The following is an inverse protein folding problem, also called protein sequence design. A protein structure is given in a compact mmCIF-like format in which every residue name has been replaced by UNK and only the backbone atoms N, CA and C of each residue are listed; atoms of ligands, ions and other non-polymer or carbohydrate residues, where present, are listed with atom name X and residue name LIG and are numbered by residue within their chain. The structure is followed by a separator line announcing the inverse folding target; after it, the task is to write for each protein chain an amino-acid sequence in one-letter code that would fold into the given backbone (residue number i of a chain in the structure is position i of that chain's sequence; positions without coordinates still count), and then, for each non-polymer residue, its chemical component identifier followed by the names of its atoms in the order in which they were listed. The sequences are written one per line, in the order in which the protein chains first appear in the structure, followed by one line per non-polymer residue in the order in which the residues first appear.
data_IF_664008315855
#
_entry.id   IF_664008315855
#
_cell.length_a   1.000
_cell.length_b   1.000
_cell.length_c   1.000
_cell.angle_alpha   90.00
_cell.angle_beta   90.00
_cell.angle_gamma   90.00
#
_symmetry.space_group_name_H-M   'P 1'
#
loop_
_entity.id
_entity.type
_entity.pdbx_description
1 polymer ?
#
# COMPACT_ATOMS: atom_id res chain seq x y z
N UNK A 1 10.99 -7.27 -22.39
CA UNK A 1 10.18 -8.64 -22.77
C UNK A 1 9.26 -7.88 -23.72
N UNK A 2 9.28 -8.39 -24.92
CA UNK A 2 8.07 -8.05 -25.70
C UNK A 2 7.83 -9.76 -26.56
N UNK A 3 5.94 -10.44 -26.04
CA UNK A 3 5.83 -11.59 -27.03
C UNK A 3 6.34 -11.45 -28.68
N UNK A 4 6.35 -10.17 -29.07
CA UNK A 4 6.57 -10.32 -30.44
C UNK A 4 8.38 -10.99 -30.72
N UNK A 5 9.05 -10.41 -29.83
CA UNK A 5 10.57 -10.69 -30.11
C UNK A 5 10.62 -11.71 -29.36
N UNK A 6 10.31 -12.30 -27.94
CA UNK A 6 10.95 -13.55 -27.39
C UNK A 6 10.40 -14.57 -27.33
N UNK A 7 8.79 -14.81 -28.31
CA UNK A 7 8.23 -15.93 -28.36
C UNK A 7 8.69 -16.38 -29.72
N UNK A 8 8.51 -17.77 -29.98
CA UNK A 8 8.59 -18.72 -30.84
C UNK A 8 7.50 -19.50 -31.24
N UNK A 9 7.31 -20.24 -32.66
CA UNK A 9 6.66 -21.20 -32.57
C UNK A 9 6.47 -22.59 -31.80
N UNK A 10 5.94 -23.17 -31.21
CA UNK A 10 6.31 -23.92 -29.91
C UNK A 10 6.37 -23.67 -28.52
N UNK A 11 6.64 -22.55 -28.28
CA UNK A 11 7.05 -21.97 -27.09
C UNK A 11 5.79 -21.88 -25.77
N UNK A 12 5.73 -22.19 -24.78
CA UNK A 12 5.61 -22.41 -23.35
C UNK A 12 5.38 -20.57 -23.26
N UNK A 13 3.88 -20.05 -23.61
CA UNK A 13 3.44 -18.59 -23.34
C UNK A 13 2.99 -18.82 -21.60
N UNK A 14 2.64 -19.70 -21.17
CA UNK A 14 2.52 -19.51 -19.71
C UNK A 14 3.83 -19.70 -19.02
N UNK A 15 5.06 -20.29 -19.28
CA UNK A 15 6.14 -20.32 -18.61
C UNK A 15 6.47 -18.87 -19.10
N UNK A 16 6.91 -18.26 -20.11
CA UNK A 16 7.49 -17.28 -20.61
C UNK A 16 6.88 -15.96 -19.52
N UNK A 17 5.14 -15.83 -19.63
CA UNK A 17 4.52 -15.28 -18.60
C UNK A 17 5.02 -14.76 -17.62
N UNK A 18 5.57 -16.25 -16.69
CA UNK A 18 5.71 -16.31 -14.95
C UNK A 18 6.99 -15.91 -15.06
N UNK A 19 8.15 -16.13 -16.11
CA UNK A 19 9.36 -15.15 -15.94
C UNK A 19 9.32 -13.84 -16.28
N UNK A 20 8.64 -13.24 -16.80
CA UNK A 20 8.20 -12.14 -17.40
C UNK A 20 7.74 -11.31 -16.11
N UNK A 21 6.99 -11.73 -15.67
CA UNK A 21 6.51 -10.95 -14.49
C UNK A 21 7.14 -11.08 -13.29
N UNK A 22 8.36 -12.32 -13.05
CA UNK A 22 9.19 -12.55 -12.12
C UNK A 22 9.79 -11.54 -12.34
N UNK A 23 10.86 -11.57 -13.67
CA UNK A 23 12.32 -10.71 -13.60
C UNK A 23 12.13 -9.44 -13.70
N UNK A 24 11.01 -9.29 -14.56
CA UNK A 24 10.74 -7.68 -15.15
C UNK A 24 10.89 -6.48 -13.51
N UNK A 25 11.18 -5.08 -13.77
CA UNK A 25 11.02 -4.12 -12.87
C UNK A 25 10.03 -3.62 -13.16
N UNK A 26 9.64 -3.62 -14.12
CA UNK A 26 7.91 -2.58 -14.45
C UNK A 26 6.99 -3.66 -16.01
N UNK A 27 6.11 -3.46 -15.82
CA UNK A 27 5.11 -4.42 -16.54
C UNK A 27 3.81 -3.39 -16.73
N UNK A 28 3.99 -3.49 -17.68
CA UNK A 28 3.04 -2.14 -18.20
C UNK A 28 1.40 -3.14 -18.87
N UNK A 29 0.64 -2.58 -18.22
CA UNK A 29 -1.05 -3.20 -18.56
C UNK A 29 -1.59 -2.33 -19.66
N UNK A 30 -1.30 -2.27 -20.72
CA UNK A 30 -2.73 -2.02 -21.97
C UNK A 30 -3.78 -2.06 -21.93
N UNK A 31 -4.49 -1.24 -21.19
CA UNK A 31 -5.71 -1.26 -20.94
C UNK A 31 -6.76 -0.45 -21.93
N UNK A 32 -7.60 -2.00 -22.39
CA UNK A 32 -8.73 -1.37 -23.45
C UNK A 32 -9.91 -2.10 -22.79
N UNK A 33 -11.07 -2.04 -23.17
CA UNK A 33 -12.27 -2.68 -23.25
C UNK A 33 -12.52 -4.04 -23.14
N UNK A 34 -12.05 -4.48 -24.12
CA UNK A 34 -11.72 -5.84 -24.52
C UNK A 34 -10.28 -6.25 -23.75
N UNK A 35 -8.92 -5.90 -23.32
CA UNK A 35 -8.99 -6.22 -22.02
C UNK A 35 -8.80 -6.10 -21.16
N UNK A 36 -9.88 -5.69 -20.17
CA UNK A 36 -10.85 -5.67 -19.24
C UNK A 36 -12.02 -6.83 -19.20
N UNK A 37 -12.82 -6.68 -20.02
CA UNK A 37 -13.76 -7.90 -20.52
C UNK A 37 -12.91 -9.45 -20.34
N UNK A 38 -11.80 -9.46 -20.80
CA UNK A 38 -10.83 -10.89 -20.89
C UNK A 38 -10.80 -11.07 -19.30
N UNK A 39 -9.79 -9.94 -18.94
CA UNK A 39 -9.10 -10.18 -17.68
C UNK A 39 -10.25 -10.53 -16.42
N UNK A 40 -11.35 -9.52 -16.72
CA UNK A 40 -12.77 -9.68 -15.49
C UNK A 40 -13.36 -11.41 -15.85
N UNK A 41 -13.50 -12.09 -17.18
CA UNK A 41 -13.96 -13.42 -17.01
C UNK A 41 -12.91 -14.62 -16.41
N UNK A 42 -11.98 -13.75 -16.12
CA UNK A 42 -10.70 -15.05 -15.94
C UNK A 42 -10.69 -15.09 -14.42
N UNK A 43 -11.67 -13.51 -13.54
CA UNK A 43 -12.01 -14.21 -12.51
C UNK A 43 -13.14 -15.40 -12.12
N UNK A 44 -13.61 -15.76 -12.98
CA UNK A 44 -14.59 -16.60 -12.58
C UNK A 44 -13.87 -18.53 -13.21
N UNK A 45 -12.30 -18.00 -13.05
CA UNK A 45 -12.06 -19.89 -13.65
C UNK A 45 -11.76 -20.39 -14.50
N UNK A 46 -11.61 -19.16 -15.38
CA UNK A 46 -11.33 -20.03 -16.83
C UNK A 46 -10.41 -19.21 -17.95
N UNK A 47 -9.05 -19.62 -17.54
CA UNK A 47 -8.04 -19.06 -18.09
C UNK A 47 -6.76 -19.01 -17.74
N UNK A 48 -5.74 -20.29 -17.76
CA UNK A 48 -4.73 -20.09 -17.35
C UNK A 48 -3.82 -19.36 -17.15
N UNK A 49 -3.83 -18.27 -18.81
CA UNK A 49 -3.15 -17.20 -18.62
C UNK A 49 -2.87 -16.18 -18.11
N UNK A 50 -4.28 -15.73 -17.37
CA UNK A 50 -5.13 -14.73 -16.65
C UNK A 50 -4.43 -14.78 -15.11
N UNK A 51 -4.12 -15.45 -14.96
CA UNK A 51 -4.48 -16.39 -13.21
C UNK A 51 -2.95 -15.75 -12.89
N UNK A 52 -1.98 -15.60 -13.68
CA UNK A 52 -0.53 -15.35 -13.28
C UNK A 52 -0.14 -14.06 -12.95
N UNK A 53 -0.88 -12.95 -13.60
CA UNK A 53 -0.83 -11.31 -13.37
C UNK A 53 -1.82 -11.14 -11.80
N UNK A 54 -3.31 -11.81 -12.19
CA UNK A 54 -3.93 -11.35 -11.29
C UNK A 54 -3.50 -11.89 -9.86
N UNK A 55 -2.64 -13.28 -9.88
CA UNK A 55 -2.45 -13.87 -8.42
C UNK A 55 -1.31 -12.95 -8.23
N UNK A 56 -0.18 -12.48 -8.75
CA UNK A 56 0.75 -11.80 -8.30
C UNK A 56 0.50 -10.59 -7.65
N UNK A 57 -0.52 -10.14 -8.71
CA UNK A 57 -1.06 -8.45 -7.79
C UNK A 57 -1.96 -8.37 -6.88
N UNK A 58 -2.53 -9.40 -6.57
CA UNK A 58 -3.15 -9.96 -5.55
C UNK A 58 -2.83 -10.49 -4.08
N UNK A 59 -1.40 -11.43 -4.08
CA UNK A 59 -0.93 -12.12 -3.07
C UNK A 59 0.08 -10.66 -2.70
N UNK A 60 0.14 -9.61 -3.57
CA UNK A 60 0.84 -8.01 -3.00
C UNK A 60 2.54 -8.76 -2.49
N UNK A 61 2.64 -9.27 -3.17
CA UNK A 61 4.55 -10.11 -3.38
C UNK A 61 5.01 -9.39 -4.24
N UNK A 62 4.56 -8.57 -5.45
CA UNK A 62 4.98 -7.72 -6.33
C UNK A 62 4.75 -6.13 -5.72
N UNK A 63 5.84 -5.57 -5.66
CA UNK A 63 6.06 -3.95 -5.69
C UNK A 63 4.70 -2.84 -5.95
N UNK A 64 3.97 -2.20 -5.44
CA UNK A 64 2.89 -1.85 -6.27
C UNK A 64 3.56 -0.82 -7.24
N UNK A 65 4.64 -0.66 -7.21
CA UNK A 65 4.95 0.36 -8.41
C UNK A 65 5.42 -0.80 -9.75
N UNK A 66 5.66 -2.29 -9.76
CA UNK A 66 5.94 -2.81 -10.99
C UNK A 66 5.12 -2.97 -12.23
N UNK A 67 3.23 -2.87 -11.55
CA UNK A 67 2.22 -2.97 -12.26
C UNK A 67 2.12 -1.81 -12.61
N UNK A 68 2.22 -1.32 -14.09
CA UNK A 68 1.53 -0.03 -14.66
C UNK A 68 0.41 0.16 -15.77
N UNK A 69 -0.79 0.44 -14.98
CA UNK A 69 -2.15 0.54 -15.76
C UNK A 69 -1.95 1.56 -16.86
N UNK A 70 -2.14 1.25 -18.08
CA UNK A 70 -2.26 2.47 -19.06
C UNK A 70 -3.47 2.62 -19.98
N UNK A 71 -4.01 3.93 -19.67
CA UNK A 71 -5.70 3.18 -20.30
C UNK A 71 -5.30 3.97 -21.33
N UNK A 72 -5.47 3.04 -23.00
CA UNK A 72 -5.70 3.42 -24.47
C UNK A 72 -6.90 3.52 -24.89
N UNK A 73 -7.69 2.76 -24.39
CA UNK A 73 -9.13 3.11 -25.13
C UNK A 73 -10.08 2.74 -24.37
N UNK A 74 -11.47 3.69 -24.35
CA UNK A 74 -12.85 3.24 -23.80
C UNK A 74 -12.64 4.01 -22.55
N UNK A 75 -13.71 3.62 -21.86
CA UNK A 75 -14.13 4.35 -20.22
C UNK A 75 -13.22 3.67 -19.18
N UNK A 76 -13.12 4.24 -18.29
CA UNK A 76 -12.27 3.62 -16.86
C UNK A 76 -12.97 2.42 -16.40
N UNK A 77 -14.25 2.52 -16.13
CA UNK A 77 -15.28 1.57 -15.80
C UNK A 77 -15.36 0.77 -16.23
N UNK A 78 -14.69 0.58 -18.06
CA UNK A 78 -15.38 -0.66 -18.73
C UNK A 78 -13.45 -1.41 -19.24
N UNK A 79 -12.87 -0.20 -19.04
CA UNK A 79 -11.52 -0.59 -19.79
C UNK A 79 -10.66 -0.70 -18.89
N UNK A 80 -10.70 -0.81 -17.59
CA UNK A 80 -9.97 -1.26 -16.32
C UNK A 80 -10.28 -2.26 -15.15
N UNK A 81 -9.68 -3.28 -15.59
CA UNK A 81 -10.35 -4.39 -14.74
C UNK A 81 -10.93 -4.50 -13.10
N UNK A 82 -11.59 -5.25 -12.82
CA UNK A 82 -12.00 -4.79 -11.89
C UNK A 82 -11.18 -4.46 -10.42
N UNK A 83 -9.95 -5.12 -10.44
CA UNK A 83 -8.99 -4.99 -9.53
C UNK A 83 -7.85 -3.96 -9.82
N UNK A 84 -7.93 -3.18 -10.63
CA UNK A 84 -7.34 -2.28 -11.08
C UNK A 84 -7.96 -0.67 -11.04
N UNK A 85 -9.39 -1.24 -10.80
CA UNK A 85 -10.05 0.71 -10.51
C UNK A 85 -9.69 1.40 -9.64
N UNK A 86 -9.23 1.16 -9.02
CA UNK A 86 -9.08 1.93 -7.36
C UNK A 86 -7.51 2.14 -7.40
N UNK A 87 -6.65 1.62 -8.49
CA UNK A 87 -5.21 2.10 -8.58
C UNK A 87 -5.14 3.35 -9.65
N UNK A 88 -4.12 3.84 -9.49
CA UNK A 88 -3.66 4.98 -10.24
C UNK A 88 -3.31 4.06 -11.71
N UNK A 89 -3.61 5.11 -12.47
CA UNK A 89 -3.10 4.78 -13.87
C UNK A 89 -3.00 6.29 -14.55
N UNK A 90 -2.32 5.88 -15.77
CA UNK A 90 -1.39 6.90 -16.71
C UNK A 90 -2.64 6.64 -18.20
N UNK A 91 -3.56 8.02 -18.91
CA UNK A 91 -4.20 8.10 -19.70
C UNK A 91 -3.84 8.35 -20.78
N UNK A 92 -3.94 7.64 -21.48
CA UNK A 92 -3.39 7.38 -23.07
C UNK A 92 -4.35 7.27 -24.05
N UNK A 93 -5.96 7.72 -23.88
CA UNK A 93 -7.10 8.13 -23.98
C UNK A 93 -6.69 8.89 -25.80
N UNK A 94 -6.19 9.77 -25.47
CA UNK A 94 -6.16 11.00 -26.37
C UNK A 94 -4.79 10.94 -27.15
N UNK A 95 -4.50 10.96 -28.34
CA UNK A 95 -2.94 11.36 -29.44
C UNK A 95 -2.64 12.20 -29.05
N UNK A 96 -3.57 13.95 -28.86
CA UNK A 96 -2.87 15.26 -28.53
C UNK A 96 -2.19 15.55 -27.37
N UNK A 97 -2.83 14.33 -26.17
CA UNK A 97 -1.66 14.41 -25.17
C UNK A 97 -0.86 13.37 -24.93
N UNK A 98 -0.59 12.75 -25.78
CA UNK A 98 0.27 11.41 -25.73
C UNK A 98 1.69 11.97 -25.32
N UNK A 99 2.38 12.85 -25.33
CA UNK A 99 3.74 12.87 -25.15
C UNK A 99 3.70 13.50 -23.74
N UNK A 100 2.34 13.88 -22.92
CA UNK A 100 3.14 14.27 -21.84
C UNK A 100 2.70 13.00 -21.07
N UNK A 101 1.85 12.01 -21.27
CA UNK A 101 1.09 10.90 -20.93
C UNK A 101 2.80 9.79 -20.51
N UNK A 102 3.55 10.14 -21.81
CA UNK A 102 4.70 9.54 -22.12
C UNK A 102 5.80 9.63 -21.34
N UNK A 103 5.79 11.35 -20.56
CA UNK A 103 6.36 11.95 -20.16
C UNK A 103 6.42 11.28 -18.69
N UNK A 104 4.90 11.17 -17.94
CA UNK A 104 4.48 10.73 -16.81
C UNK A 104 5.06 9.27 -16.69
N UNK A 105 4.87 8.12 -17.73
CA UNK A 105 5.54 7.24 -17.64
C UNK A 105 7.15 6.93 -17.72
N UNK A 106 7.97 7.71 -18.32
CA UNK A 106 9.38 7.63 -18.11
C UNK A 106 9.10 8.09 -16.91
N UNK A 107 8.96 9.06 -15.95
CA UNK A 107 9.32 9.71 -15.02
C UNK A 107 8.98 8.81 -13.93
N UNK A 108 7.83 7.90 -13.79
CA UNK A 108 7.62 6.50 -12.90
C UNK A 108 8.30 5.62 -13.32
N UNK A 109 9.12 5.17 -14.40
CA UNK A 109 10.20 4.58 -15.05
C UNK A 109 11.77 4.49 -14.22
N UNK A 110 11.66 5.76 -13.91
CA UNK A 110 13.33 6.82 -13.95
C UNK A 110 13.15 7.05 -12.39
N UNK A 111 12.15 6.79 -11.62
CA UNK A 111 12.18 7.40 -10.30
C UNK A 111 12.60 9.14 -10.52
N UNK A 112 11.96 9.65 -10.85
CA UNK A 112 12.24 11.03 -11.25
C UNK A 112 10.23 11.68 -11.16
N UNK A 113 9.43 11.93 -10.06
CA UNK A 113 9.08 12.45 -9.89
C UNK A 113 8.48 13.76 -10.17
N UNK A 114 7.60 14.09 -10.83
CA UNK A 114 7.17 15.36 -11.39
C UNK A 114 7.36 16.59 -9.80
N UNK A 115 6.36 16.12 -8.43
CA UNK A 115 6.33 16.56 -7.73
C UNK A 115 7.11 15.39 -6.40
N UNK A 116 8.61 16.44 -5.59
CA UNK A 116 8.98 15.80 -4.55
C UNK A 116 7.97 16.56 -3.27
N UNK A 117 7.45 15.49 -2.74
CA UNK A 117 7.14 15.80 -1.47
C UNK A 117 8.12 16.69 -0.37
N UNK A 118 7.67 18.13 -0.24
CA UNK A 118 8.41 18.85 0.79
C UNK A 118 8.99 18.30 1.82
N UNK A 119 10.01 18.74 2.29
CA UNK A 119 10.41 18.34 3.53
C UNK A 119 9.12 18.81 4.76
N UNK A 120 9.38 18.34 5.62
CA UNK A 120 8.44 18.56 6.85
C UNK A 120 8.75 19.85 7.49
N UNK A 121 7.90 20.49 7.64
CA UNK A 121 8.39 22.08 8.33
C UNK A 121 8.53 21.28 10.02
N UNK A 122 9.28 22.31 10.51
CA UNK A 122 9.50 22.27 11.71
C UNK A 122 8.46 21.95 12.79
N UNK A 123 8.42 21.30 13.64
CA UNK A 123 6.75 20.58 14.91
C UNK A 123 6.57 22.12 15.31
N UNK A 124 5.29 22.85 14.86
CA UNK A 124 4.97 23.42 15.63
C UNK A 124 4.81 23.81 17.01
N UNK A 125 4.85 24.78 17.59
CA UNK A 125 4.92 24.76 19.08
C UNK A 125 3.33 24.31 19.77
N UNK A 126 2.95 23.63 20.14
CA UNK A 126 1.96 23.31 21.10
C UNK A 126 2.13 23.46 21.96
N UNK A 127 1.24 24.56 22.77
CA UNK A 127 1.47 24.51 24.14
C UNK A 127 1.32 23.27 25.02
N UNK A 128 2.09 22.34 25.47
CA UNK A 128 1.98 21.77 26.53
C UNK A 128 1.15 22.03 27.62
N UNK A 129 0.21 22.07 27.80
CA UNK A 129 -0.40 22.24 29.30
C UNK A 129 0.49 21.23 30.11
N UNK A 130 1.77 21.75 30.59
CA UNK A 130 1.77 21.27 32.16
C UNK A 130 1.23 20.85 32.38
N UNK A 131 0.31 19.87 32.35
CA UNK A 131 -0.61 19.38 33.36
C UNK A 131 0.11 19.61 35.18
N UNK A 132 -0.18 20.48 35.58
CA UNK A 132 0.74 21.12 36.93
C UNK A 132 -0.08 20.12 37.60
N UNK A 133 1.04 19.21 38.25
CA UNK A 133 0.78 17.71 39.03
C UNK A 133 -0.22 18.46 39.97
N UNK A 134 -1.39 17.85 40.28
CA UNK A 134 -2.18 18.09 41.31
C UNK A 134 -1.64 18.04 42.63
N UNK A 135 -1.06 18.94 43.16
CA UNK A 135 -0.08 19.22 44.22
C UNK A 135 -1.47 18.29 45.53
N UNK A 136 -1.85 17.27 45.35
CA UNK A 136 -2.46 16.68 46.10
C UNK A 136 -2.02 16.18 47.64
N UNK A 137 -2.13 16.90 48.54
CA UNK A 137 -1.45 16.47 49.80
C UNK A 137 -1.46 15.15 50.42
N UNK A 138 -2.72 14.33 49.79
CA UNK A 138 -2.86 12.62 49.62
C UNK A 138 -1.91 12.11 48.19
N UNK A 139 -1.16 11.42 49.19
CA UNK A 139 -0.22 10.24 48.30
C UNK A 139 -1.44 9.23 47.73
N UNK A 140 -1.41 8.82 46.72
CA UNK A 140 -1.90 7.91 46.60
C UNK A 140 -1.10 6.71 45.94
N UNK A 141 -1.54 5.15 47.12
CA UNK A 141 -0.19 3.87 46.81
C UNK A 141 -1.62 3.31 46.42
N UNK A 142 -0.96 1.93 45.73
CA UNK A 142 -1.55 0.67 45.85
C UNK A 142 -1.21 0.10 47.34
N UNK A 143 -2.26 -0.46 48.03
CA UNK A 143 -2.19 -0.81 49.81
C UNK A 143 -1.65 -2.16 49.58
N UNK A 144 -1.60 -3.27 48.45
CA UNK A 144 -1.04 -4.46 48.09
C UNK A 144 0.44 -4.40 48.02
N UNK A 145 1.08 -3.42 46.84
CA UNK A 145 2.20 -3.76 46.37
C UNK A 145 2.63 -2.48 46.88
N UNK A 146 2.41 -1.41 47.85
CA UNK A 146 3.06 -0.26 47.81
C UNK A 146 3.16 0.92 46.36
N UNK A 147 2.77 0.21 44.74
CA UNK A 147 3.22 1.34 43.82
C UNK A 147 2.00 2.53 43.84
N UNK A 148 2.94 3.77 43.42
CA UNK A 148 2.30 5.09 43.36
C UNK A 148 2.03 5.19 41.80
N UNK A 149 0.84 5.90 41.20
CA UNK A 149 0.66 5.99 40.00
C UNK A 149 1.09 6.42 39.37
N UNK A 150 1.60 5.42 38.47
CA UNK A 150 3.01 5.97 36.68
C UNK A 150 3.98 5.87 37.25
N UNK A 151 4.68 4.31 38.52
CA UNK A 151 5.15 3.53 38.58
C UNK A 151 4.68 3.03 38.51
N UNK A 152 5.50 2.06 37.28
CA UNK A 152 5.53 0.17 36.88
C UNK A 152 6.23 -0.08 38.12
N UNK A 153 5.13 -1.04 38.62
CA UNK A 153 5.44 -2.16 39.49
C UNK A 153 5.51 -3.81 39.41
N UNK A 154 6.36 -4.44 40.01
CA UNK A 154 6.05 -5.90 39.91
C UNK A 154 5.19 -6.54 41.16
N UNK A 155 4.11 -7.02 40.88
CA UNK A 155 3.31 -7.77 42.32
C UNK A 155 3.42 -8.92 42.21
N UNK A 156 4.04 -9.61 43.25
CA UNK A 156 4.35 -11.02 43.63
C UNK A 156 3.25 -12.03 43.52
N UNK A 157 1.49 -11.33 43.52
CA UNK A 157 0.50 -12.14 44.09
C UNK A 157 -0.28 -12.91 43.11
N UNK A 158 -1.29 -13.25 43.71
CA UNK A 158 -2.33 -14.39 42.62
C UNK A 158 -3.00 -13.05 41.81
N UNK A 159 -3.16 -11.78 42.55
CA UNK A 159 -4.24 -11.13 41.05
C UNK A 159 -3.43 -9.63 41.05
N UNK A 160 -3.84 -9.89 39.42
CA UNK A 160 -3.29 -8.40 38.88
C UNK A 160 -3.60 -7.13 39.01
N UNK A 161 -4.92 -7.24 39.38
CA UNK A 161 -5.80 -6.16 40.30
C UNK A 161 -5.14 -5.31 40.69
N UNK A 162 -4.90 -3.94 40.92
CA UNK A 162 -4.64 -3.10 41.94
C UNK A 162 -5.34 -2.14 42.63
N UNK A 163 -5.44 -2.05 44.41
CA UNK A 163 -5.90 -1.36 44.88
C UNK A 163 -5.28 -0.30 45.51
N UNK A 164 -5.86 1.01 44.76
CA UNK A 164 -5.37 2.03 45.32
C UNK A 164 -6.28 2.71 46.70
N UNK A 165 -5.54 3.40 47.39
CA UNK A 165 -6.05 4.37 48.48
C UNK A 165 -4.89 5.32 48.85
N UNK A 166 -5.24 6.35 49.78
CA UNK A 166 -5.12 7.75 49.78
C UNK A 166 -4.44 8.22 50.85
N UNK A 167 -3.52 8.64 51.47
CA UNK A 167 -2.71 9.14 52.82
C UNK A 167 -2.50 10.68 52.45
N UNK A 168 -3.08 10.95 53.89
CA UNK A 168 -2.50 12.35 53.90
C UNK A 168 -1.18 12.29 54.71
N UNK A 169 0.22 13.68 53.91
CA UNK A 169 1.08 14.06 54.20
C UNK A 169 0.77 14.69 55.69
N UNK A 170 1.95 14.08 56.48
CA UNK A 170 1.51 14.14 57.87
C UNK A 170 2.80 15.93 58.04
#
# INVERSE_FOLDING_TARGET
MLDRWDLHPGADIPAFMEKAVRDSDYILLVCTEKFAEKANEGYDGVGYEKTIITGEIYQRISSPRKFVPLLRSGKVSKALPSYLRSKFYIDFTHDNTFNKSLEDLLRHMHDSPRYNRPPLGKKPHFTSEKRNPIVSNEIIYCSRCGASIGQKSECTGLSVSHNFVAMKKG
#
